data_IF_693078964100
#
_entry.id   IF_693078964100
#
_cell.length_a   1.000
_cell.length_b   1.000
_cell.length_c   1.000
_cell.angle_alpha   90.00
_cell.angle_beta   90.00
_cell.angle_gamma   90.00
#
_symmetry.space_group_name_H-M   'P 1'
#
loop_
_entity.id
_entity.type
_entity.pdbx_description
1 polymer ?
#
# COMPACT_ATOMS: atom_id res chain seq x y z
N UNK A 1 -26.58 -8.37 -11.34
CA UNK A 1 -24.85 -8.15 -11.41
C UNK A 1 -24.20 -9.12 -12.64
N UNK A 2 -23.41 -8.40 -13.60
CA UNK A 2 -23.08 -8.63 -15.12
C UNK A 2 -21.90 -9.57 -15.12
N UNK A 3 -21.89 -10.95 -15.24
CA UNK A 3 -20.71 -11.59 -15.31
C UNK A 3 -19.78 -11.07 -15.89
N UNK A 4 -19.91 -10.31 -17.21
CA UNK A 4 -18.45 -9.80 -17.69
C UNK A 4 -17.93 -8.80 -17.09
N UNK A 5 -19.14 -7.96 -16.16
CA UNK A 5 -18.29 -6.96 -15.31
C UNK A 5 -17.66 -7.36 -14.04
N UNK A 6 -17.24 -8.76 -13.85
CA UNK A 6 -16.65 -8.87 -12.78
C UNK A 6 -15.38 -9.26 -13.20
N UNK A 7 -14.35 -8.64 -12.32
CA UNK A 7 -13.14 -8.15 -12.72
C UNK A 7 -12.41 -9.30 -11.68
N UNK A 8 -11.23 -9.61 -12.41
CA UNK A 8 -10.11 -10.71 -11.44
C UNK A 8 -9.80 -10.45 -10.72
N UNK A 9 -9.69 -10.41 -9.44
CA UNK A 9 -8.78 -9.74 -8.30
C UNK A 9 -7.89 -10.49 -8.05
N UNK A 10 -7.56 -11.51 -9.09
CA UNK A 10 -7.17 -12.52 -8.99
C UNK A 10 -5.35 -12.27 -8.10
N UNK A 11 -4.76 -13.20 -6.89
CA UNK A 11 -3.74 -12.26 -6.60
C UNK A 11 -3.38 -10.53 -6.36
N UNK A 12 -4.27 -9.78 -6.61
CA UNK A 12 -4.31 -8.42 -6.27
C UNK A 12 -5.74 -7.94 -5.48
N UNK A 13 -6.51 -9.11 -4.80
CA UNK A 13 -7.01 -8.75 -3.63
C UNK A 13 -6.73 -7.73 -2.69
N UNK A 14 -8.01 -6.64 -2.66
CA UNK A 14 -7.57 -5.64 -1.53
C UNK A 14 -8.57 -5.21 -0.92
N UNK A 15 -8.72 -4.68 0.47
CA UNK A 15 -9.70 -4.03 1.25
C UNK A 15 -9.65 -2.87 1.57
N UNK A 16 -10.58 -2.12 2.35
CA UNK A 16 -10.59 -0.58 2.51
C UNK A 16 -9.97 0.58 1.56
N UNK A 17 -10.30 0.59 0.00
CA UNK A 17 -9.55 1.62 -0.44
C UNK A 17 -9.56 2.88 -0.03
N UNK A 18 -8.74 3.89 0.38
CA UNK A 18 -8.39 5.17 0.86
C UNK A 18 -8.33 6.00 -0.64
N UNK A 19 -6.72 6.10 -0.16
CA UNK A 19 -6.28 7.46 -1.24
C UNK A 19 -6.35 6.80 -2.66
N UNK A 20 -6.58 7.57 -3.50
CA UNK A 20 -7.07 7.19 -4.91
C UNK A 20 -6.20 8.55 -6.05
N UNK A 21 -4.92 8.31 -6.87
CA UNK A 21 -4.63 8.93 -7.61
C UNK A 21 -4.49 8.72 -9.19
N UNK A 22 -4.60 9.32 -10.39
CA UNK A 22 -4.69 9.33 -11.75
C UNK A 22 -3.25 9.51 -12.08
N UNK A 23 -3.02 8.63 -12.74
CA UNK A 23 -1.37 8.77 -13.64
C UNK A 23 -1.71 10.06 -14.81
N UNK A 24 -0.58 10.28 -15.37
CA UNK A 24 -0.98 11.09 -16.91
C UNK A 24 -1.78 9.89 -18.44
N UNK A 25 -1.29 9.00 -17.72
CA UNK A 25 -1.68 7.57 -19.22
C UNK A 25 -3.34 7.52 -19.03
N UNK A 26 -3.88 7.73 -17.44
CA UNK A 26 -5.09 7.11 -16.79
C UNK A 26 -4.92 5.83 -16.38
N UNK A 27 -3.77 5.59 -15.32
CA UNK A 27 -3.94 4.19 -14.77
C UNK A 27 -4.68 4.53 -13.34
N UNK A 28 -5.44 4.24 -12.86
CA UNK A 28 -6.17 4.23 -11.44
C UNK A 28 -5.14 3.58 -10.07
N UNK A 29 -4.29 4.58 -9.51
CA UNK A 29 -3.90 4.29 -8.08
C UNK A 29 -4.09 4.55 -7.26
N UNK A 30 -4.36 2.86 -6.35
CA UNK A 30 -5.77 2.62 -5.22
C UNK A 30 -4.51 2.74 -3.87
N UNK A 31 -4.75 2.88 -3.13
CA UNK A 31 -4.33 2.93 -1.85
C UNK A 31 -4.93 2.40 -0.57
N UNK A 32 -4.58 1.38 0.61
CA UNK A 32 -5.15 1.06 1.09
C UNK A 32 -5.37 1.22 2.41
N UNK A 33 -6.59 1.34 3.35
CA UNK A 33 -6.03 1.42 5.12
C UNK A 33 -6.98 0.36 5.55
N UNK A 34 -6.36 -0.87 5.62
CA UNK A 34 -7.33 -1.51 6.47
C UNK A 34 -6.46 -1.65 7.90
N UNK A 35 -8.19 -1.54 8.78
CA UNK A 35 -7.60 -1.66 10.31
C UNK A 35 -6.29 -2.70 10.78
N UNK A 36 -5.22 -1.95 11.40
CA UNK A 36 -4.38 -3.21 12.38
C UNK A 36 -5.16 -4.12 12.90
N UNK A 37 -6.26 -3.76 13.98
CA UNK A 37 -7.38 -4.97 14.01
C UNK A 37 -8.30 -6.37 13.16
N UNK A 38 -8.01 -5.53 11.75
CA UNK A 38 -8.87 -6.42 11.22
C UNK A 38 -7.94 -7.29 9.76
N UNK A 39 -6.48 -6.67 9.56
CA UNK A 39 -5.64 -7.07 8.49
C UNK A 39 -5.44 -7.98 8.54
N UNK A 40 -5.32 -8.40 7.31
CA UNK A 40 -5.09 -10.12 7.05
C UNK A 40 -6.24 -11.28 7.80
N UNK A 41 -7.17 -10.51 8.22
CA UNK A 41 -8.25 -11.73 8.76
C UNK A 41 -9.71 -11.14 8.35
N UNK A 42 -10.34 -12.20 8.83
CA UNK A 42 -12.19 -12.27 8.48
C UNK A 42 -12.30 -11.59 6.99
N UNK A 43 -12.76 -11.05 6.24
CA UNK A 43 -12.70 -10.93 5.09
C UNK A 43 -11.96 -10.10 4.20
N UNK A 44 -11.00 -10.24 5.09
CA UNK A 44 -9.23 -9.34 4.63
C UNK A 44 -8.71 -10.69 4.62
N UNK A 45 -8.69 -11.99 5.18
CA UNK A 45 -7.83 -12.97 5.38
C UNK A 45 -7.55 -13.51 3.86
N UNK A 46 -5.55 -13.18 4.03
CA UNK A 46 -5.14 -13.32 2.65
C UNK A 46 -4.86 -13.02 1.91
N UNK A 47 -5.10 -11.53 1.94
CA UNK A 47 -4.80 -9.79 1.51
C UNK A 47 -2.98 -9.55 2.07
N UNK A 48 -2.74 -9.90 2.79
CA UNK A 48 -1.63 -9.50 3.51
C UNK A 48 -1.65 -7.75 4.33
N UNK A 49 -0.28 -7.43 4.34
CA UNK A 49 -0.65 -5.64 4.60
C UNK A 49 -1.44 -4.87 3.90
N UNK A 50 -1.32 -3.76 4.19
CA UNK A 50 -2.17 -2.81 3.38
C UNK A 50 -0.94 -2.82 2.12
N UNK A 51 -1.74 -1.98 1.19
CA UNK A 51 -0.77 -2.10 -0.32
C UNK A 51 -1.55 -0.76 -1.11
N UNK A 52 -0.84 -0.79 -2.58
CA UNK A 52 -1.37 -0.11 -3.72
C UNK A 52 -1.22 -1.26 -4.45
N UNK A 53 -2.53 -0.89 -5.32
CA UNK A 53 -3.09 -1.56 -6.61
C UNK A 53 -3.01 -0.33 -7.56
N UNK A 54 -2.72 -0.95 -8.77
CA UNK A 54 -3.10 -0.24 -9.73
C UNK A 54 -4.28 -0.83 -10.87
N UNK A 55 -5.08 -0.16 -11.63
CA UNK A 55 -5.95 -0.34 -12.17
C UNK A 55 -6.28 0.51 -13.34
N UNK A 56 -6.76 0.09 -14.56
CA UNK A 56 -6.84 0.72 -16.03
C UNK A 56 -8.53 1.15 -15.68
N UNK A 57 -9.29 1.77 -15.66
CA UNK A 57 -10.86 2.00 -15.17
C UNK A 57 -11.76 1.10 -16.42
N UNK A 58 -12.56 0.31 -16.67
CA UNK A 58 -13.18 -0.15 -17.79
C UNK A 58 -12.12 -1.61 -18.35
N UNK A 59 -11.21 -1.66 -17.43
CA UNK A 59 -10.59 -2.86 -18.08
C UNK A 59 -10.53 -4.55 -17.35
N UNK A 60 -11.58 -3.95 -15.88
CA UNK A 60 -11.23 -4.95 -14.98
C UNK A 60 -10.45 -5.93 -14.29
N UNK A 61 -9.17 -5.27 -14.59
CA UNK A 61 -7.52 -5.73 -14.34
C UNK A 61 -7.03 -5.02 -13.32
N UNK A 62 -6.60 -5.89 -12.14
CA UNK A 62 -6.09 -4.80 -10.96
C UNK A 62 -4.68 -5.92 -10.99
N UNK A 63 -3.48 -4.80 -10.64
CA UNK A 63 -2.03 -5.60 -9.98
C UNK A 63 -1.99 -5.13 -8.92
N UNK A 64 -1.39 -5.66 -8.14
CA UNK A 64 -0.76 -5.41 -6.88
C UNK A 64 0.35 -4.43 -7.22
N UNK A 65 0.86 -2.94 -6.79
CA UNK A 65 2.28 -3.00 -7.34
C UNK A 65 3.17 -2.81 -5.87
N UNK A 66 2.78 -2.59 -4.66
CA UNK A 66 3.39 -2.68 -3.72
C UNK A 66 2.83 -2.84 -2.21
N UNK A 67 3.47 -3.82 -1.60
CA UNK A 67 2.86 -4.11 -0.45
C UNK A 67 3.58 -3.31 0.78
N UNK A 68 2.81 -2.71 2.05
CA UNK A 68 3.35 -2.08 2.93
C UNK A 68 4.48 -2.94 3.85
N UNK A 69 5.10 -1.80 5.21
CA UNK A 69 5.56 -2.93 6.33
C UNK A 69 4.36 -3.23 7.09
N UNK A 70 4.43 -3.66 8.02
CA UNK A 70 3.75 -4.39 9.78
C UNK A 70 2.99 -3.18 9.88
N UNK A 71 1.89 -3.11 10.74
CA UNK A 71 1.18 -1.92 10.74
C UNK A 71 0.81 -0.66 10.14
N UNK A 72 0.85 -0.75 9.26
CA UNK A 72 0.51 1.28 8.23
C UNK A 72 -0.36 1.06 7.44
N UNK A 73 -0.95 2.27 7.14
CA UNK A 73 -1.35 1.93 5.99
C UNK A 73 -0.75 2.73 5.04
N UNK A 74 -0.92 2.55 3.70
CA UNK A 74 -0.14 2.81 2.31
C UNK A 74 -1.23 4.44 1.89
N UNK A 75 -0.96 5.79 2.07
CA UNK A 75 -1.23 6.77 1.77
C UNK A 75 -0.48 8.13 0.86
N UNK A 76 -1.06 9.00 0.63
CA UNK A 76 -0.04 9.88 0.00
C UNK A 76 0.15 9.51 -1.24
N UNK A 77 -0.05 10.03 -2.67
CA UNK A 77 0.88 9.35 -3.73
C UNK A 77 0.96 10.98 -4.16
N UNK A 78 2.32 10.78 -4.88
CA UNK A 78 2.68 11.98 -5.95
C UNK A 78 3.54 11.23 -7.10
N UNK A 79 3.48 11.75 -8.26
CA UNK A 79 4.51 11.35 -9.23
C UNK A 79 5.02 13.04 -9.83
N UNK A 80 6.23 12.51 -10.52
CA UNK A 80 7.07 13.40 -11.08
C UNK A 80 6.31 13.73 -12.06
N UNK A 81 6.46 14.95 -13.39
CA UNK A 81 5.32 15.20 -14.71
C UNK A 81 5.88 13.80 -15.57
N UNK A 82 7.56 13.71 -15.40
CA UNK A 82 7.48 12.79 -16.37
C UNK A 82 7.35 11.52 -16.00
N UNK A 83 6.73 11.03 -15.17
CA UNK A 83 6.28 9.72 -14.02
C UNK A 83 7.07 8.63 -14.40
N UNK A 84 8.70 9.70 -13.75
CA UNK A 84 9.66 7.83 -13.67
C UNK A 84 9.66 7.80 -12.11
N UNK A 85 9.19 8.77 -11.20
CA UNK A 85 9.30 8.47 -9.80
C UNK A 85 8.27 8.75 -9.09
N UNK A 86 8.02 8.05 -8.51
CA UNK A 86 6.27 7.31 -7.55
C UNK A 86 7.06 8.17 -5.97
N UNK A 87 5.98 9.24 -5.55
CA UNK A 87 6.56 9.06 -3.96
C UNK A 87 5.30 8.77 -3.07
N UNK A 88 5.86 7.81 -2.31
CA UNK A 88 4.31 7.05 -1.54
C UNK A 88 4.68 7.49 0.31
N UNK A 89 3.60 7.47 0.38
CA UNK A 89 3.80 7.76 2.13
C UNK A 89 3.12 6.06 3.22
N UNK A 90 4.54 5.58 4.01
CA UNK A 90 3.54 4.79 4.87
C UNK A 90 3.51 5.17 5.86
N UNK A 91 2.03 5.28 6.24
CA UNK A 91 1.77 5.80 7.55
C UNK A 91 2.11 4.95 8.54
N UNK A 92 2.26 5.81 10.10
CA UNK A 92 2.06 4.65 11.36
C UNK A 92 2.29 3.38 11.13
N UNK A 93 3.60 3.27 10.65
CA UNK A 93 4.13 1.69 10.68
C UNK A 93 4.56 1.33 12.19
N UNK A 94 3.76 -0.09 12.20
CA UNK A 94 3.92 -0.28 13.90
C UNK A 94 2.83 -0.14 14.76
N UNK A 95 1.64 0.44 14.14
CA UNK A 95 0.66 0.17 15.09
C UNK A 95 -0.24 -1.04 16.06
N UNK A 96 0.11 -1.18 16.48
CA UNK A 96 -1.03 -2.45 17.67
C UNK A 96 -2.42 -2.66 16.60
N UNK A 97 -2.46 -4.06 16.53
CA UNK A 97 -4.01 -4.70 15.99
C UNK A 97 -4.96 -3.90 17.47
N UNK A 98 -4.39 -4.11 18.98
CA UNK A 98 -5.02 -3.39 20.02
C UNK A 98 -4.08 -2.33 20.75
N UNK A 99 -5.29 -1.45 21.62
CA UNK A 99 -4.41 -0.96 22.64
C UNK A 99 -3.48 0.41 22.18
N UNK A 100 -2.63 0.72 23.01
CA UNK A 100 -1.57 1.62 22.46
C UNK A 100 -0.30 0.88 22.53
N UNK A 101 0.74 1.45 21.85
CA UNK A 101 1.99 1.26 21.34
C UNK A 101 3.03 1.31 23.15
N UNK A 102 3.43 -0.11 23.07
CA UNK A 102 4.16 -0.13 24.30
C UNK A 102 5.74 0.58 24.10
N UNK A 103 6.00 1.80 24.87
CA UNK A 103 7.31 2.34 24.66
C UNK A 103 8.53 1.51 25.38
N UNK A 104 8.35 0.77 25.86
CA UNK A 104 9.64 0.36 26.13
C UNK A 104 10.11 -1.06 24.79
N UNK A 105 9.00 -1.49 24.27
CA UNK A 105 8.94 -2.60 23.00
C UNK A 105 8.69 -1.78 21.89
N UNK A 106 9.42 -1.04 21.50
CA UNK A 106 8.91 0.31 20.20
C UNK A 106 8.82 -0.41 19.24
N UNK A 107 9.60 -1.68 18.72
CA UNK A 107 9.60 -2.70 17.74
C UNK A 107 8.99 -3.68 17.25
N UNK A 108 7.93 -3.77 18.37
CA UNK A 108 7.25 -5.18 18.44
C UNK A 108 6.42 -5.47 17.17
N UNK A 109 5.72 -4.88 16.58
CA UNK A 109 5.20 -4.68 15.72
C UNK A 109 5.64 -4.57 14.08
N UNK A 110 6.87 -3.41 14.29
CA UNK A 110 7.15 -2.86 12.90
C UNK A 110 8.81 -2.72 13.33
N UNK A 111 10.00 -3.12 12.63
CA UNK A 111 11.22 -2.18 12.66
C UNK A 111 11.34 -1.14 11.04
N UNK A 112 10.29 -0.65 10.39
CA UNK A 112 10.60 -0.07 9.30
C UNK A 112 10.65 1.76 9.68
N UNK A 113 11.59 2.11 9.18
CA UNK A 113 12.29 1.73 7.91
C UNK A 113 13.32 0.96 8.00
N UNK A 114 14.05 0.96 9.20
CA UNK A 114 15.69 0.47 9.29
C UNK A 114 16.02 -0.58 9.96
N UNK A 115 14.83 -1.26 9.35
CA UNK A 115 14.97 -2.60 9.87
C UNK A 115 15.72 -3.05 11.33
N UNK A 116 16.76 -4.59 11.38
CA UNK A 116 17.82 -4.84 11.83
C UNK A 116 18.00 -3.85 13.37
N UNK A 117 18.44 -2.34 12.61
CA UNK A 117 19.25 -1.46 13.11
C UNK A 117 17.90 -0.78 13.74
N UNK A 118 16.83 -0.55 13.67
CA UNK A 118 15.79 -0.05 14.41
C UNK A 118 15.21 0.39 15.57
N UNK A 119 14.93 1.52 15.83
CA UNK A 119 14.41 1.86 17.17
C UNK A 119 13.00 1.74 17.10
N UNK A 120 12.35 3.44 17.22
CA UNK A 120 10.92 3.34 16.98
C UNK A 120 10.55 3.52 15.43
N UNK A 121 9.36 2.73 15.07
CA UNK A 121 9.12 2.96 14.01
C UNK A 121 8.65 4.52 13.66
N UNK A 122 8.69 4.79 12.09
CA UNK A 122 8.72 6.06 11.62
C UNK A 122 7.88 6.33 10.51
N UNK A 123 7.01 6.59 10.23
CA UNK A 123 6.19 7.50 9.10
C UNK A 123 7.00 8.04 7.67
N UNK A 124 7.09 7.55 6.95
CA UNK A 124 8.18 7.87 5.55
C UNK A 124 7.61 8.10 4.38
N UNK A 125 8.38 8.75 3.68
CA UNK A 125 7.65 8.62 2.05
C UNK A 125 8.81 8.35 1.59
N UNK A 126 8.70 7.10 0.76
CA UNK A 126 9.16 6.73 -0.28
C UNK A 126 9.58 6.89 -1.18
N UNK A 127 10.35 7.27 -2.07
CA UNK A 127 11.06 7.30 -3.69
C UNK A 127 10.88 6.45 -4.44
N UNK A 128 9.92 5.62 -4.95
CA UNK A 128 9.81 4.80 -6.15
C UNK A 128 10.60 4.92 -7.33
N UNK A 129 11.38 4.29 -7.88
CA UNK A 129 11.90 4.97 -9.27
C UNK A 129 12.43 2.93 -9.84
N UNK A 130 12.15 3.02 -11.50
CA UNK A 130 12.37 1.61 -11.94
C UNK A 130 14.03 1.97 -12.13
N UNK A 131 14.40 0.84 -11.97
CA UNK A 131 15.93 0.71 -12.15
C UNK A 131 16.68 0.80 -13.39
N UNK A 132 15.85 0.89 -14.42
CA UNK A 132 16.08 1.07 -16.10
C UNK A 132 15.57 2.67 -16.00
N UNK A 133 15.32 3.39 -15.01
CA UNK A 133 14.67 4.76 -15.18
C UNK A 133 13.70 4.74 -16.27
N UNK A 134 12.97 3.51 -16.35
CA UNK A 134 11.78 4.22 -17.33
C UNK A 134 10.27 4.47 -15.96
N UNK A 135 9.56 4.73 -17.37
CA UNK A 135 7.82 4.91 -16.36
C UNK A 135 7.50 4.17 -15.43
N UNK A 136 6.92 4.68 -14.11
CA UNK A 136 6.61 3.96 -13.70
C UNK A 136 5.01 3.45 -13.64
N UNK A 137 5.27 1.96 -13.46
CA UNK A 137 4.04 1.25 -14.16
C UNK A 137 4.05 0.77 -15.67
N UNK A 138 5.00 0.59 -16.27
CA UNK A 138 5.53 -0.34 -17.52
C UNK A 138 6.20 -0.95 -17.15
#
# INVERSE_FOLDING_TARGET
>A
DKPETKGSMKGAEFGSADGLSFDHRGVLWIQTDVSSSTINSKDYKGMGNNQMVATIPGTNEFRRFLTGPRGCEITGIAFTPDNRTLFINIQHPGEPSEGLSDPQHPTAVSSWPDGDKAGRPRSSTVVIVKADGGIIGT
#
